data_IF_689784428403
#
_entry.id   IF_689784428403
#
_cell.length_a   1.000
_cell.length_b   1.000
_cell.length_c   1.000
_cell.angle_alpha   90.00
_cell.angle_beta   90.00
_cell.angle_gamma   90.00
#
_symmetry.space_group_name_H-M   'P 1'
#
loop_
_entity.id
_entity.type
_entity.pdbx_description
1 polymer ?
#
# COMPACT_ATOMS: atom_id res chain seq x y z
N UNK A 1 -1.45 -6.19 20.01
CA UNK A 1 -0.49 -6.41 18.96
C UNK A 1 -1.59 -5.64 18.15
N UNK A 2 -0.73 -4.06 17.76
CA UNK A 2 -1.02 -3.74 16.81
C UNK A 2 -0.51 -4.55 15.40
N UNK A 3 -1.20 -5.01 14.81
CA UNK A 3 -1.17 -5.77 13.70
C UNK A 3 -0.49 -4.71 12.58
N UNK A 4 0.79 -4.80 12.32
CA UNK A 4 1.22 -3.56 11.38
C UNK A 4 0.07 -4.03 10.00
N UNK A 5 -0.45 -3.17 9.66
CA UNK A 5 -1.32 -3.23 8.01
C UNK A 5 0.35 -2.91 7.10
N UNK A 6 1.20 -3.99 6.79
CA UNK A 6 2.34 -3.55 6.32
C UNK A 6 1.32 -3.93 4.35
N UNK A 7 1.89 -2.77 3.94
CA UNK A 7 1.79 -1.87 2.49
C UNK A 7 1.71 -2.82 1.47
N UNK A 8 0.14 -3.56 1.78
CA UNK A 8 0.02 -4.74 0.69
C UNK A 8 -0.15 -4.48 -0.37
N UNK A 9 -1.16 -3.24 -0.69
CA UNK A 9 -1.39 -2.62 -2.00
C UNK A 9 -0.10 -2.23 -2.88
N UNK A 10 1.09 -1.74 -1.99
CA UNK A 10 1.99 -1.32 -2.23
C UNK A 10 3.16 -2.18 -3.26
N UNK A 11 3.35 -3.45 -2.08
CA UNK A 11 3.85 -4.48 -2.32
C UNK A 11 3.66 -5.47 -3.63
N UNK A 12 1.94 -5.10 -3.91
CA UNK A 12 1.62 -5.97 -4.80
C UNK A 12 1.72 -5.14 -6.08
N UNK A 13 1.73 -4.21 -6.41
CA UNK A 13 2.10 -3.20 -7.19
C UNK A 13 3.66 -2.88 -7.63
N UNK A 14 4.77 -3.59 -6.84
CA UNK A 14 5.87 -3.99 -7.06
C UNK A 14 6.60 -5.01 -7.69
N UNK A 15 5.38 -6.15 -7.39
CA UNK A 15 5.36 -7.66 -7.39
C UNK A 15 4.78 -7.28 -9.60
N UNK A 16 3.78 -7.29 -9.95
CA UNK A 16 3.40 -6.98 -10.64
C UNK A 16 4.15 -6.26 -11.58
N UNK A 17 4.75 -4.98 -11.34
CA UNK A 17 5.11 -4.17 -11.97
C UNK A 17 6.16 -3.83 -12.36
N UNK A 18 7.16 -4.28 -11.38
CA UNK A 18 8.91 -4.31 -11.15
C UNK A 18 9.39 -5.51 -11.20
N UNK A 19 9.10 -6.80 -10.60
CA UNK A 19 9.08 -7.82 -10.59
C UNK A 19 8.59 -9.52 -11.59
N UNK A 20 7.60 -8.53 -13.03
CA UNK A 20 7.23 -9.21 -13.52
C UNK A 20 5.63 -10.77 -13.18
N UNK A 21 5.56 -10.20 -11.78
CA UNK A 21 4.28 -10.81 -11.49
C UNK A 21 4.92 -12.08 -10.50
N UNK A 22 5.85 -12.43 -10.36
CA UNK A 22 6.97 -13.67 -8.99
C UNK A 22 7.56 -12.87 -8.04
N UNK A 23 6.35 -13.03 -6.76
CA UNK A 23 7.44 -12.55 -5.91
C UNK A 23 8.35 -13.32 -4.80
N UNK A 24 9.49 -13.67 -5.58
CA UNK A 24 10.43 -14.40 -5.18
C UNK A 24 11.31 -14.01 -4.30
N UNK A 25 10.78 -12.69 -3.82
CA UNK A 25 12.24 -11.73 -2.70
C UNK A 25 13.15 -11.46 -3.21
N UNK A 26 13.41 -11.27 -4.30
CA UNK A 26 14.86 -10.85 -4.78
C UNK A 26 15.03 -9.38 -4.81
N UNK A 27 16.01 -9.09 -5.37
CA UNK A 27 16.55 -7.61 -5.54
C UNK A 27 16.14 -6.70 -6.63
N UNK A 28 15.51 -6.13 -6.73
CA UNK A 28 14.90 -5.72 -8.17
C UNK A 28 15.13 -3.98 -8.53
N UNK A 29 15.85 -3.61 -9.17
CA UNK A 29 15.55 -2.41 -9.68
C UNK A 29 14.52 -1.35 -9.94
N UNK A 30 14.78 -0.12 -9.62
CA UNK A 30 12.81 0.52 -9.57
C UNK A 30 13.85 1.76 -10.79
N UNK A 31 13.33 2.15 -11.43
CA UNK A 31 13.53 3.63 -12.20
C UNK A 31 12.61 4.62 -11.68
N UNK A 32 12.96 6.04 -11.92
CA UNK A 32 12.59 7.01 -11.49
C UNK A 32 11.32 6.94 -12.20
N UNK A 33 10.81 6.69 -13.46
CA UNK A 33 9.78 6.42 -14.45
C UNK A 33 8.74 5.68 -13.16
N UNK A 34 9.06 4.46 -12.84
CA UNK A 34 8.27 3.70 -12.19
C UNK A 34 8.29 4.16 -10.63
N UNK A 35 8.95 4.67 -9.76
CA UNK A 35 8.40 5.64 -8.82
C UNK A 35 7.56 6.42 -9.35
N UNK A 36 7.85 7.13 -10.12
CA UNK A 36 6.58 8.20 -10.61
C UNK A 36 5.00 7.65 -11.03
N UNK A 37 5.17 6.85 -12.22
CA UNK A 37 3.77 5.78 -12.06
C UNK A 37 3.01 5.37 -11.17
N UNK A 38 3.71 4.86 -9.65
CA UNK A 38 3.69 4.53 -8.49
C UNK A 38 2.75 5.81 -7.85
N UNK A 39 3.54 7.13 -7.75
CA UNK A 39 2.84 7.82 -6.84
C UNK A 39 1.84 8.50 -7.87
N UNK A 40 1.92 8.77 -9.47
CA UNK A 40 0.38 9.11 -10.00
C UNK A 40 -0.55 8.65 -10.00
N UNK A 41 -0.32 6.89 -9.59
CA UNK A 41 -1.41 5.97 -8.93
C UNK A 41 -1.91 6.44 -7.64
N UNK A 42 -1.12 6.49 -7.05
CA UNK A 42 -1.32 6.96 -5.39
C UNK A 42 -2.24 8.32 -5.46
N UNK A 43 -1.44 9.04 -6.19
CA UNK A 43 -2.24 10.43 -6.06
C UNK A 43 -4.01 10.27 -6.91
N UNK A 44 -4.12 9.39 -7.98
CA UNK A 44 -5.21 9.13 -8.45
C UNK A 44 -6.37 8.78 -7.28
N UNK A 45 -6.15 7.43 -6.63
CA UNK A 45 -6.71 7.13 -5.29
C UNK A 45 -6.94 7.97 -4.71
N UNK A 46 -5.92 9.00 -4.42
CA UNK A 46 -6.21 9.89 -3.06
C UNK A 46 -7.32 11.29 -3.55
N UNK A 47 -7.55 11.21 -4.58
CA UNK A 47 -8.32 11.89 -5.28
C UNK A 47 -9.59 12.06 -5.12
N UNK A 48 -9.80 10.35 -5.97
CA UNK A 48 -10.94 9.95 -5.87
C UNK A 48 -11.63 8.77 -5.17
N UNK A 49 -11.10 9.02 -3.81
CA UNK A 49 -11.61 8.07 -2.65
C UNK A 49 -12.40 8.79 -1.53
N UNK A 50 -13.76 8.46 -1.60
CA UNK A 50 -14.48 9.21 -0.65
C UNK A 50 -15.22 8.48 0.70
N UNK A 51 -14.36 9.04 2.08
CA UNK A 51 -14.55 8.45 3.32
C UNK A 51 -15.55 9.03 3.95
N UNK A 52 -16.57 7.88 5.00
CA UNK A 52 -17.57 8.06 5.47
C UNK A 52 -17.19 7.52 6.65
N UNK A 53 -18.05 7.88 8.03
CA UNK A 53 -18.21 7.76 8.87
C UNK A 53 -18.63 6.02 9.02
N UNK A 54 -17.92 5.20 9.82
CA UNK A 54 -18.01 3.74 9.44
C UNK A 54 -17.43 3.12 10.65
N UNK A 55 -17.68 1.51 10.76
CA UNK A 55 -17.33 0.67 11.46
C UNK A 55 -15.34 -0.19 10.64
N UNK A 56 -14.48 0.33 11.22
CA UNK A 56 -13.13 -0.28 10.61
C UNK A 56 -13.05 -1.20 11.98
N UNK A 57 -12.45 -2.56 11.02
CA UNK A 57 -11.63 -3.58 11.65
C UNK A 57 -10.15 -3.00 12.64
N UNK A 58 -10.35 -3.72 13.47
CA UNK A 58 -9.02 -3.10 14.93
C UNK A 58 -8.91 -4.77 15.02
N UNK A 59 -8.98 -5.68 14.43
CA UNK A 59 -8.03 -6.83 14.67
C UNK A 59 -9.31 -7.73 15.15
N UNK A 60 -9.13 -8.64 16.14
CA UNK A 60 -9.73 -10.33 15.59
C UNK A 60 -9.20 -10.48 17.63
N UNK A 61 -10.25 -11.32 18.21
CA UNK A 61 -10.27 -11.40 19.81
C UNK A 61 -10.71 -13.25 19.49
N UNK A 62 -10.71 -13.86 20.28
CA UNK A 62 -11.17 -15.17 20.36
C UNK A 62 -12.29 -16.12 21.33
N UNK A 63 -12.76 -16.03 21.54
CA UNK A 63 -14.29 -16.30 22.21
C UNK A 63 -15.01 -17.80 22.27
N UNK A 64 -14.39 -18.89 22.81
CA UNK A 64 -15.12 -20.06 23.08
C UNK A 64 -14.16 -20.94 21.46
N UNK A 65 -13.23 -20.62 21.26
CA UNK A 65 -12.73 -21.18 20.01
C UNK A 65 -12.91 -20.11 18.41
N UNK A 66 -14.03 -19.54 18.94
CA UNK A 66 -15.00 -18.79 17.57
C UNK A 66 -13.74 -17.27 17.50
N UNK A 67 -12.94 -16.92 16.14
CA UNK A 67 -12.48 -15.80 15.55
C UNK A 67 -14.16 -14.90 15.95
N UNK A 68 -13.67 -13.46 16.77
CA UNK A 68 -14.64 -12.45 16.71
C UNK A 68 -13.52 -11.14 16.02
N UNK A 69 -14.61 -10.68 15.19
CA UNK A 69 -13.85 -9.17 14.71
C UNK A 69 -14.16 -7.97 15.87
N UNK A 70 -13.34 -7.49 15.97
CA UNK A 70 -13.33 -6.26 16.58
C UNK A 70 -13.47 -4.85 15.52
N UNK A 71 -14.56 -4.78 15.54
CA UNK A 71 -14.49 -3.22 14.70
C UNK A 71 -14.68 -2.28 15.87
N UNK A 72 -14.79 -1.02 15.44
CA UNK A 72 -14.50 0.19 15.98
C UNK A 72 -15.21 1.88 15.25
N UNK A 73 -15.79 2.35 15.74
CA UNK A 73 -16.41 3.98 14.66
C UNK A 73 -14.28 4.45 14.44
N UNK A 74 -14.63 4.37 13.11
CA UNK A 74 -13.48 5.11 11.92
C UNK A 74 -14.22 5.71 10.76
N UNK A 75 -13.43 5.84 9.57
CA UNK A 75 -13.94 5.95 8.54
C UNK A 75 -13.66 4.89 7.81
N UNK A 76 -14.72 4.65 6.47
CA UNK A 76 -14.62 3.58 5.47
C UNK A 76 -14.57 4.41 4.19
N UNK A 77 -14.05 3.14 3.30
CA UNK A 77 -14.29 4.25 1.80
C UNK A 77 -15.89 3.63 1.34
N UNK A 78 -16.18 4.31 0.74
CA UNK A 78 -17.64 4.46 0.29
C UNK A 78 -17.87 4.17 -1.09
N UNK A 79 -16.65 4.08 -2.08
CA UNK A 79 -16.33 4.01 -3.26
C UNK A 79 -14.97 2.60 -3.63
N UNK A 80 -15.11 1.76 -2.36
CA UNK A 80 -13.91 0.88 -2.44
C UNK A 80 -13.65 0.27 -3.84
N UNK A 81 -14.12 0.47 -5.21
CA UNK A 81 -13.76 0.08 -6.62
C UNK A 81 -12.67 0.81 -7.34
N UNK A 82 -12.68 2.01 -7.19
CA UNK A 82 -11.78 3.05 -6.66
C UNK A 82 -10.31 2.13 -6.87
N UNK A 83 -10.26 1.86 -5.46
CA UNK A 83 -9.11 1.09 -5.09
C UNK A 83 -8.61 -0.23 -5.13
N UNK A 84 -10.08 -0.82 -5.45
CA UNK A 84 -9.73 -2.23 -6.26
C UNK A 84 -9.01 -2.26 -7.30
N UNK A 85 -9.36 -0.89 -7.99
CA UNK A 85 -8.85 -1.50 -9.96
C UNK A 85 -7.69 -0.64 -10.35
N UNK A 86 -7.58 0.64 -9.02
CA UNK A 86 -6.06 1.12 -9.35
C UNK A 86 -4.99 0.68 -8.18
N UNK A 87 -5.00 0.31 -7.01
CA UNK A 87 -4.28 -0.22 -5.65
C UNK A 87 -4.68 -1.35 -5.12
N UNK A 88 -4.79 -2.54 -5.53
CA UNK A 88 -5.82 -3.15 -4.68
C UNK A 88 -4.88 -4.10 -3.90
N UNK A 89 -5.89 -4.49 -2.91
CA UNK A 89 -4.99 -4.93 -1.79
C UNK A 89 -5.24 -6.60 -1.73
N UNK A 90 -4.34 -6.98 -0.79
CA UNK A 90 -3.50 -8.27 -0.92
C UNK A 90 -4.10 -9.05 -0.07
N UNK A 91 -4.63 -10.11 0.13
CA UNK A 91 -4.81 -11.39 1.31
C UNK A 91 -3.81 -11.65 1.33
N UNK A 92 -2.82 -12.20 1.93
CA UNK A 92 -1.93 -13.51 2.63
C UNK A 92 -1.62 -13.66 4.35
N UNK A 93 -1.03 -14.89 4.52
CA UNK A 93 -0.27 -14.71 5.99
C UNK A 93 0.55 -13.71 6.06
N UNK A 94 1.34 -12.70 5.65
CA UNK A 94 1.86 -11.73 6.33
C UNK A 94 1.36 -10.30 6.04
N UNK A 95 0.22 -10.11 5.67
CA UNK A 95 -0.53 -8.82 5.19
C UNK A 95 -1.71 -9.04 5.94
N UNK A 96 -1.57 -7.72 6.56
CA UNK A 96 -2.30 -6.93 7.76
C UNK A 96 -4.34 -6.94 7.10
N UNK A 97 -4.90 -5.84 7.64
CA UNK A 97 -6.73 -5.94 6.36
C UNK A 97 -6.44 -5.98 5.28
N UNK A 98 -7.03 -6.23 4.70
CA UNK A 98 -7.84 -6.57 3.09
C UNK A 98 -8.92 -5.27 2.97
N UNK A 99 -9.31 -4.72 4.11
CA UNK A 99 -10.41 -3.34 4.28
C UNK A 99 -10.25 -2.49 3.76
N UNK A 100 -10.69 -1.88 2.93
CA UNK A 100 -10.70 0.24 2.15
C UNK A 100 -11.14 0.90 3.61
N UNK A 101 -9.96 1.82 4.59
CA UNK A 101 -10.74 1.92 5.49
C UNK A 101 -9.70 3.27 5.48
N UNK A 102 -10.09 4.45 6.58
CA UNK A 102 -9.40 5.25 7.10
C UNK A 102 -7.64 4.81 7.05
N UNK A 103 -7.37 3.60 7.13
CA UNK A 103 -5.98 3.57 7.44
C UNK A 103 -5.23 2.96 6.16
N UNK A 104 -6.34 2.24 5.14
CA UNK A 104 -5.98 2.24 4.13
C UNK A 104 -5.41 3.36 3.45
N UNK A 105 -5.85 4.82 3.57
CA UNK A 105 -5.93 6.10 3.24
C UNK A 105 -4.75 6.55 3.66
N UNK A 106 -4.87 6.35 4.82
CA UNK A 106 -3.37 7.29 5.66
C UNK A 106 -2.44 5.85 5.01
N UNK A 107 -2.28 4.77 4.67
CA UNK A 107 -1.29 4.16 4.18
C UNK A 107 -0.81 4.85 3.12
N UNK A 108 -1.71 5.00 2.15
CA UNK A 108 -1.31 5.69 0.67
C UNK A 108 -0.66 7.00 0.91
N UNK A 109 -1.16 7.60 2.13
CA UNK A 109 -0.61 9.22 1.96
C UNK A 109 0.95 8.99 2.74
N UNK A 110 1.24 8.22 3.69
CA UNK A 110 2.35 7.80 3.63
C UNK A 110 3.34 7.58 2.54
N UNK A 111 2.75 6.88 1.77
CA UNK A 111 3.49 5.89 0.42
C UNK A 111 3.79 7.28 0.17
N UNK A 112 2.68 8.32 -0.47
CA UNK A 112 3.06 9.41 -1.25
C UNK A 112 4.51 10.19 -0.69
N UNK A 113 4.21 10.23 0.76
CA UNK A 113 5.65 11.08 1.26
C UNK A 113 6.98 10.39 1.00
N UNK A 114 6.21 9.41 1.13
CA UNK A 114 7.90 8.40 1.16
C UNK A 114 8.77 8.64 -0.43
N UNK A 115 7.13 8.36 -1.72
CA UNK A 115 7.85 8.54 -3.21
C UNK A 115 8.31 9.81 -3.62
N UNK A 116 7.28 10.81 -2.85
CA UNK A 116 7.87 12.24 -3.27
C UNK A 116 8.96 12.55 -2.81
N UNK A 117 9.84 11.84 -1.59
CA UNK A 117 10.93 12.07 -0.95
C UNK A 117 12.40 11.31 -1.96
N UNK A 118 11.83 10.10 -2.16
CA UNK A 118 12.64 9.27 -2.89
C UNK A 118 12.81 9.95 -4.60
N UNK A 119 11.94 10.30 -4.75
CA UNK A 119 11.93 11.16 -6.71
C UNK A 119 12.63 12.40 -6.32
N UNK A 120 12.75 12.74 -5.19
CA UNK A 120 13.41 14.12 -4.99
C UNK A 120 15.17 13.94 -5.13
N UNK A 121 14.88 12.92 -3.56
CA UNK A 121 16.47 12.35 -3.93
C UNK A 121 16.85 12.10 -5.03
N UNK A 122 16.64 12.03 -6.10
CA UNK A 122 16.95 11.08 -7.10
C UNK A 122 17.30 12.66 -8.55
N UNK A 123 16.31 13.40 -8.14
CA UNK A 123 16.43 14.43 -9.20
C UNK A 123 17.84 15.21 -8.59
N UNK A 124 17.89 14.96 -7.24
CA UNK A 124 19.02 15.70 -7.07
C UNK A 124 20.61 15.32 -7.15
N UNK A 125 20.13 13.71 -6.98
CA UNK A 125 21.56 12.93 -6.91
C UNK A 125 22.16 12.49 -8.26
N UNK A 126 21.46 12.62 -9.19
CA UNK A 126 21.39 11.64 -10.52
C UNK A 126 20.72 12.20 -11.32
N UNK A 127 20.46 13.84 -11.67
CA UNK A 127 19.69 14.10 -12.59
C UNK A 127 19.61 13.50 -13.84
N UNK A 128 21.06 12.94 -14.49
CA UNK A 128 20.83 12.14 -16.10
C UNK A 128 21.03 10.79 -15.83
N UNK A 129 21.07 9.94 -14.87
CA UNK A 129 21.39 8.62 -14.57
C UNK A 129 20.11 7.70 -14.18
N UNK A 130 19.86 7.04 -14.66
CA UNK A 130 18.82 5.30 -14.15
C UNK A 130 19.15 5.27 -13.15
N UNK A 131 18.83 5.64 -11.89
CA UNK A 131 19.26 5.19 -10.35
C UNK A 131 19.09 3.78 -10.59
N UNK A 132 19.38 2.31 -9.57
CA UNK A 132 19.01 1.70 -9.47
C UNK A 132 19.17 1.85 -8.05
N UNK A 133 17.38 1.85 -7.70
CA UNK A 133 17.44 1.54 -6.37
C UNK A 133 17.08 -0.27 -6.38
N UNK A 134 17.56 -0.74 -5.30
CA UNK A 134 17.31 -2.42 -4.70
C UNK A 134 16.09 -2.30 -4.10
N UNK A 135 15.11 -2.51 -4.55
CA UNK A 135 13.67 -2.91 -3.51
C UNK A 135 13.90 -4.38 -3.07
N UNK A 136 14.87 -4.11 -1.64
CA UNK A 136 14.20 -5.68 -0.65
C UNK A 136 12.77 -5.71 -0.17
N UNK A 137 11.75 -6.60 -0.34
CA UNK A 137 10.87 -7.48 0.38
C UNK A 137 11.39 -7.98 1.92
N UNK A 138 11.78 -7.57 2.57
CA UNK A 138 11.52 -8.57 4.13
C UNK A 138 10.57 -8.17 4.62
N UNK A 139 10.05 -10.01 5.01
CA UNK A 139 8.78 -10.59 5.29
C UNK A 139 8.79 -10.00 7.26
#
# INVERSE_FOLDING_TARGET
MVYGRKVNAIHRWFVENVQGGEDDCGEYEVSREQLQELLDTVNEVLEKVELAPGLVLNGYTYQNGERLEMRVPGQVVLNPEVCENLLPTQSGFFFGSTEYDEYYVRDLEYTKEVLEKAIADLDAEHPDEIVAYAYTSSW
#
